data_IF_224918988444
#
_entry.id   IF_224918988444
#
_cell.length_a   1.000
_cell.length_b   1.000
_cell.length_c   1.000
_cell.angle_alpha   90.00
_cell.angle_beta   90.00
_cell.angle_gamma   90.00
#
_symmetry.space_group_name_H-M   'P 1'
#
loop_
_entity.id
_entity.type
_entity.pdbx_description
1 polymer ?
#
# COMPACT_ATOMS: atom_id res chain seq x y z
N UNK A 1 -19.92 -1.74 5.97
CA UNK A 1 -18.58 -1.97 6.38
C UNK A 1 -18.12 -4.04 6.32
N UNK A 2 -17.45 -4.20 5.44
CA UNK A 2 -16.77 -5.70 5.38
C UNK A 2 -16.58 -6.24 6.98
N UNK A 3 -17.23 -7.45 7.24
CA UNK A 3 -16.84 -8.02 8.95
C UNK A 3 -15.82 -9.03 8.23
N UNK A 4 -14.42 -8.82 8.62
CA UNK A 4 -13.55 -9.95 8.24
C UNK A 4 -13.69 -10.56 9.74
N UNK A 5 -13.54 -12.01 9.43
CA UNK A 5 -13.74 -12.69 10.24
C UNK A 5 -12.69 -12.62 11.51
N UNK A 6 -12.92 -12.78 12.64
CA UNK A 6 -12.19 -12.69 13.98
C UNK A 6 -11.37 -13.99 14.34
N UNK A 7 -10.21 -13.43 14.95
CA UNK A 7 -9.21 -14.45 15.11
C UNK A 7 -8.76 -14.04 16.49
N UNK A 8 -8.73 -14.78 17.74
CA UNK A 8 -8.19 -14.59 18.51
C UNK A 8 -6.81 -13.95 18.67
N UNK A 9 -5.70 -14.46 17.58
CA UNK A 9 -4.15 -14.14 17.47
C UNK A 9 -4.00 -13.45 16.53
N UNK A 10 -5.06 -12.98 15.71
CA UNK A 10 -4.65 -11.50 14.96
C UNK A 10 -5.32 -10.47 14.66
N UNK A 11 -4.44 -9.57 15.15
CA UNK A 11 -4.90 -8.15 15.40
C UNK A 11 -5.78 -7.07 14.23
N UNK A 12 -7.16 -8.20 13.65
CA UNK A 12 -7.81 -7.72 12.57
C UNK A 12 -8.20 -6.73 12.64
N UNK A 13 -8.58 -5.60 13.83
CA UNK A 13 -9.48 -4.68 14.17
C UNK A 13 -7.98 -3.52 13.68
N UNK A 14 -7.05 -4.09 14.46
CA UNK A 14 -5.81 -2.85 14.27
C UNK A 14 -5.54 -2.61 12.65
N UNK A 15 -5.24 -3.44 12.00
CA UNK A 15 -5.54 -3.61 10.75
C UNK A 15 -6.27 -2.64 9.91
N UNK A 16 -7.44 -3.15 10.13
CA UNK A 16 -8.62 -2.51 9.57
C UNK A 16 -9.03 -0.93 10.25
N UNK A 17 -8.23 -0.61 11.16
CA UNK A 17 -8.02 0.73 12.03
C UNK A 17 -7.15 1.41 11.01
N UNK A 18 -6.04 0.86 10.64
CA UNK A 18 -5.35 1.46 9.66
C UNK A 18 -5.81 1.78 8.13
N UNK A 19 -6.94 1.80 7.90
CA UNK A 19 -8.08 2.12 6.81
C UNK A 19 -9.37 3.02 6.83
N UNK A 20 -9.21 3.19 8.67
CA UNK A 20 -10.65 4.07 9.30
C UNK A 20 -10.43 6.06 8.05
N UNK A 21 -9.30 6.30 7.83
CA UNK A 21 -9.21 7.27 6.73
C UNK A 21 -8.71 6.58 5.58
N UNK A 22 -9.10 6.42 4.64
CA UNK A 22 -8.49 5.93 3.14
C UNK A 22 -8.36 7.57 2.13
N UNK A 23 -8.19 8.82 2.69
CA UNK A 23 -8.13 9.59 1.75
C UNK A 23 -6.38 10.30 1.44
N UNK A 24 -5.92 8.88 2.06
CA UNK A 24 -4.51 9.19 1.44
C UNK A 24 -4.51 7.38 0.78
N UNK A 25 -3.79 7.68 -0.83
CA UNK A 25 -3.76 6.62 -1.30
C UNK A 25 -2.37 5.39 -1.23
N UNK A 26 -1.58 6.21 -0.27
CA UNK A 26 -0.55 5.49 -0.16
C UNK A 26 -1.02 4.29 0.95
N UNK A 27 -1.99 4.21 1.43
CA UNK A 27 -2.29 3.39 2.40
C UNK A 27 -2.51 2.24 1.65
N UNK A 28 -3.71 2.08 0.30
CA UNK A 28 -3.66 1.35 -0.64
C UNK A 28 -2.37 0.43 -1.02
N UNK A 29 -1.44 0.74 -1.42
CA UNK A 29 -1.03 0.57 -1.86
C UNK A 29 0.67 -0.18 -1.35
N UNK A 30 0.57 0.56 0.23
CA UNK A 30 1.07 0.18 1.26
C UNK A 30 0.50 -1.63 1.16
N UNK A 31 -0.63 -1.91 1.34
CA UNK A 31 -0.83 -3.41 1.56
C UNK A 31 -1.08 -4.00 0.58
N UNK A 32 -1.42 -3.64 -0.49
CA UNK A 32 -0.96 -4.60 -2.13
C UNK A 32 0.63 -4.42 -2.27
N UNK A 33 1.84 -3.77 -1.43
CA UNK A 33 2.65 -4.27 -1.60
C UNK A 33 2.78 -5.49 -0.49
N UNK A 34 2.41 -5.23 0.90
CA UNK A 34 2.30 -6.10 1.74
C UNK A 34 1.47 -8.01 1.18
N UNK A 35 0.60 -7.73 0.39
CA UNK A 35 -0.35 -8.75 0.06
C UNK A 35 0.69 -9.56 -1.25
N UNK A 36 1.28 -8.53 -2.20
CA UNK A 36 2.32 -8.95 -3.12
C UNK A 36 3.43 -10.03 -2.93
N UNK A 37 4.35 -9.23 -1.87
CA UNK A 37 5.52 -10.16 -0.81
C UNK A 37 4.86 -10.99 -0.40
N UNK A 38 3.85 -11.60 0.57
CA UNK A 38 3.29 -12.34 0.79
C UNK A 38 2.84 -13.42 -0.12
N UNK A 39 2.38 -13.46 -1.36
CA UNK A 39 2.14 -13.83 -2.30
C UNK A 39 3.45 -14.66 -3.02
N UNK A 40 4.49 -13.83 -2.66
CA UNK A 40 5.86 -14.27 -2.91
C UNK A 40 6.19 -15.52 -1.81
N UNK A 41 5.69 -15.73 -0.96
CA UNK A 41 6.28 -16.65 0.15
C UNK A 41 7.39 -15.50 1.13
N UNK A 42 6.81 -14.54 1.25
CA UNK A 42 8.12 -13.84 2.03
C UNK A 42 7.50 -13.19 3.00
N UNK A 43 7.69 -13.89 3.83
CA UNK A 43 6.99 -13.58 6.01
C UNK A 43 7.69 -12.77 6.46
N UNK A 44 8.94 -12.12 5.84
CA UNK A 44 9.52 -11.42 6.25
C UNK A 44 10.21 -10.04 5.32
N UNK A 45 9.58 -8.68 5.29
CA UNK A 45 9.53 -7.75 4.13
C UNK A 45 10.54 -6.95 4.81
N UNK A 46 11.64 -6.50 4.19
CA UNK A 46 12.65 -5.57 4.15
C UNK A 46 11.64 -4.23 4.10
N UNK A 47 12.02 -3.25 4.63
CA UNK A 47 10.78 -1.95 4.55
C UNK A 47 11.41 -0.99 3.27
N UNK A 48 13.02 -1.34 2.73
CA UNK A 48 13.48 -1.11 1.49
C UNK A 48 12.79 -1.68 0.32
N UNK A 49 12.43 -3.38 0.34
CA UNK A 49 11.82 -3.76 -0.43
C UNK A 49 10.23 -3.66 -0.95
N UNK A 50 9.62 -3.34 0.63
CA UNK A 50 8.07 -2.94 1.09
C UNK A 50 8.07 -1.65 0.19
N UNK A 51 8.96 -0.82 -0.07
CA UNK A 51 8.84 0.54 -0.50
C UNK A 51 9.15 0.92 -2.15
N UNK A 52 9.91 -0.09 -2.15
CA UNK A 52 10.14 -0.11 -4.10
C UNK A 52 9.23 -0.93 -4.58
N UNK A 53 8.11 -2.37 -3.98
CA UNK A 53 6.82 -2.44 -4.44
C UNK A 53 5.94 -1.88 -4.29
N UNK A 54 5.51 -0.53 -3.02
CA UNK A 54 4.90 0.37 -3.49
C UNK A 54 5.07 1.13 -4.75
N UNK A 55 5.97 1.62 -4.95
CA UNK A 55 6.63 2.06 -6.04
C UNK A 55 6.41 1.90 -7.38
N UNK A 56 6.46 0.40 -7.38
CA UNK A 56 6.43 -0.66 -8.69
C UNK A 56 4.95 -0.29 -9.02
N UNK A 57 4.25 -0.64 -8.12
CA UNK A 57 2.95 -1.00 -8.32
C UNK A 57 2.03 0.67 -8.63
N UNK A 58 2.25 1.38 -7.60
CA UNK A 58 1.82 2.83 -8.54
C UNK A 58 2.12 3.36 -9.70
N UNK A 59 3.26 2.94 -10.16
CA UNK A 59 4.02 3.52 -11.46
C UNK A 59 3.17 4.13 -12.75
N UNK A 60 2.14 2.42 -13.12
CA UNK A 60 1.52 2.53 -13.72
C UNK A 60 0.43 3.51 -13.97
N UNK A 61 -0.39 3.46 -12.68
CA UNK A 61 -1.77 4.16 -12.61
C UNK A 61 -1.14 5.86 -12.61
N UNK A 62 0.22 6.07 -12.28
CA UNK A 62 0.68 7.38 -12.06
C UNK A 62 0.66 7.87 -13.97
N UNK A 63 1.75 6.95 -14.36
CA UNK A 63 2.78 7.63 -15.27
C UNK A 63 1.46 6.82 -17.03
N UNK A 64 1.02 6.44 -16.64
CA UNK A 64 0.21 5.86 -17.83
C UNK A 64 -1.61 6.61 -17.75
N UNK A 65 -2.37 6.34 -16.55
CA UNK A 65 -3.37 6.70 -16.36
C UNK A 65 -3.46 8.51 -16.00
N UNK A 66 -2.10 8.42 -15.65
CA UNK A 66 -2.10 9.94 -14.88
C UNK A 66 -2.97 10.80 -13.83
N UNK A 67 -3.53 9.72 -13.06
CA UNK A 67 -4.19 9.40 -11.92
C UNK A 67 -3.34 10.66 -10.65
N UNK A 68 -3.84 12.01 -10.73
CA UNK A 68 -3.01 12.35 -8.84
C UNK A 68 -3.64 11.35 -7.80
N UNK A 69 -2.66 11.46 -7.01
CA UNK A 69 -2.85 11.03 -5.49
C UNK A 69 -3.25 11.83 -4.49
N UNK A 70 -3.09 13.24 -5.17
CA UNK A 70 -2.77 14.31 -3.70
C UNK A 70 -1.90 14.94 -3.90
N UNK A 71 -1.64 16.60 -3.38
CA UNK A 71 -0.40 17.18 -3.20
C UNK A 71 0.49 16.72 -1.64
N UNK A 72 -0.80 16.45 -1.09
CA UNK A 72 -0.03 15.66 0.45
C UNK A 72 0.58 14.32 0.39
N UNK A 73 0.21 13.71 -1.31
CA UNK A 73 0.99 12.00 -0.56
C UNK A 73 1.66 12.01 -1.33
N UNK A 74 3.13 11.50 -0.67
CA UNK A 74 4.13 11.40 -0.83
C UNK A 74 4.87 10.36 -1.92
N UNK A 75 3.92 9.29 -1.72
CA UNK A 75 4.13 8.28 -3.24
C UNK A 75 4.13 8.81 -4.70
N UNK A 76 3.53 9.55 -5.06
CA UNK A 76 3.12 10.22 -6.01
C UNK A 76 4.50 11.15 -6.43
N UNK A 77 4.84 11.81 -5.30
CA UNK A 77 6.37 12.98 -5.51
C UNK A 77 7.68 11.85 -5.54
N UNK A 78 7.61 10.25 -4.70
CA UNK A 78 8.16 9.65 -4.34
C UNK A 78 8.68 8.72 -6.02
N UNK A 79 7.40 8.58 -6.95
CA UNK A 79 7.78 8.21 -8.37
C UNK A 79 8.10 9.37 -9.68
N UNK A 80 8.14 10.54 -9.12
CA UNK A 80 7.96 11.45 -10.09
C UNK A 80 9.49 11.83 -10.26
N UNK A 81 10.60 11.47 -9.20
CA UNK A 81 11.90 11.28 -9.27
C UNK A 81 12.59 10.45 -10.44
N UNK A 82 11.40 9.59 -10.78
CA UNK A 82 11.98 8.42 -11.58
C UNK A 82 11.53 8.46 -13.32
N UNK A 83 11.02 9.87 -13.37
CA UNK A 83 10.73 10.48 -14.68
C UNK A 83 12.19 11.16 -15.57
#
# INVERSE_FOLDING_TARGET
>A
MYNLPQHNLLQINLLAGSFNSTSTTYKFYWFIAILDELEHGNVKINKQHLFARMIANAWYTINYFHISFGVQDRLERAICVFQ
#
